data_IF_076580130680
#
_entry.id   IF_076580130680
#
_cell.length_a   1.000
_cell.length_b   1.000
_cell.length_c   1.000
_cell.angle_alpha   90.00
_cell.angle_beta   90.00
_cell.angle_gamma   90.00
#
_symmetry.space_group_name_H-M   'P 1'
#
loop_
_entity.id
_entity.type
_entity.pdbx_description
1 polymer ?
#
# COMPACT_ATOMS: atom_id res chain seq x y z
N UNK A 1 3.14 -13.19 18.33
CA UNK A 1 4.02 -13.92 17.45
C UNK A 1 5.74 -13.88 17.95
N UNK A 2 6.10 -15.11 18.02
CA UNK A 2 7.46 -15.63 18.33
C UNK A 2 8.81 -15.54 17.68
N UNK A 3 9.80 -14.93 17.87
CA UNK A 3 10.83 -15.11 16.21
C UNK A 3 10.99 -16.52 15.78
N UNK A 4 11.04 -17.21 16.69
CA UNK A 4 11.36 -18.64 16.04
C UNK A 4 10.47 -19.17 14.65
N UNK A 5 8.70 -18.86 15.21
CA UNK A 5 8.10 -18.95 14.53
C UNK A 5 7.96 -18.48 12.95
N UNK A 6 8.25 -16.81 13.38
CA UNK A 6 8.61 -16.39 12.39
C UNK A 6 8.93 -16.55 11.25
N UNK A 7 10.44 -16.88 12.03
CA UNK A 7 11.86 -16.96 11.11
C UNK A 7 11.38 -19.09 10.18
N UNK A 8 10.46 -19.81 10.73
CA UNK A 8 9.58 -20.47 10.13
C UNK A 8 9.24 -20.77 9.12
N UNK A 9 7.94 -19.73 9.52
CA UNK A 9 7.30 -19.25 8.67
C UNK A 9 7.70 -18.19 6.93
N UNK A 10 8.78 -18.21 7.53
CA UNK A 10 9.59 -17.43 6.52
C UNK A 10 10.87 -18.10 5.83
N UNK A 11 11.04 -18.95 5.91
CA UNK A 11 11.64 -20.13 5.30
C UNK A 11 10.49 -21.12 4.50
N UNK A 12 9.15 -21.24 5.27
CA UNK A 12 8.46 -21.75 4.10
C UNK A 12 7.57 -20.64 2.84
N UNK A 13 7.66 -19.67 3.27
CA UNK A 13 7.25 -18.74 2.54
C UNK A 13 8.47 -18.39 0.80
N UNK A 14 9.72 -18.56 1.57
CA UNK A 14 10.69 -18.56 0.30
C UNK A 14 10.66 -19.51 -0.60
N UNK A 15 10.65 -21.02 0.05
CA UNK A 15 10.55 -22.16 -0.50
C UNK A 15 9.28 -22.06 -1.51
N UNK A 16 8.10 -21.78 -0.76
CA UNK A 16 7.11 -21.15 -1.51
C UNK A 16 6.50 -20.04 -3.19
N UNK A 17 7.98 -19.74 -2.69
CA UNK A 17 7.91 -17.96 -3.75
C UNK A 17 6.78 -16.86 -3.71
N UNK A 18 6.83 -16.99 -2.11
CA UNK A 18 5.44 -15.87 -1.62
C UNK A 18 6.15 -14.74 -1.09
N UNK A 19 5.97 -13.81 -1.29
CA UNK A 19 6.50 -12.39 -0.46
C UNK A 19 5.71 -11.83 0.54
N UNK A 20 6.11 -11.82 2.15
CA UNK A 20 5.59 -11.97 3.39
C UNK A 20 5.85 -10.33 3.65
N UNK A 21 4.34 -9.48 4.34
CA UNK A 21 4.72 -8.08 4.64
C UNK A 21 4.13 -8.65 5.92
N UNK A 22 4.16 -7.67 7.14
CA UNK A 22 4.22 -7.36 8.48
C UNK A 22 2.69 -6.24 8.79
N UNK A 23 2.01 -6.47 9.10
CA UNK A 23 1.30 -5.58 9.69
C UNK A 23 0.90 -5.15 11.10
N UNK A 24 1.58 -3.96 11.36
CA UNK A 24 1.89 -3.50 12.57
C UNK A 24 0.27 -3.37 13.62
N UNK A 25 0.68 -3.63 14.97
CA UNK A 25 -0.53 -3.09 15.95
C UNK A 25 -1.40 -2.16 15.48
N UNK A 26 -2.42 -2.07 15.18
CA UNK A 26 -2.95 -0.91 15.33
C UNK A 26 -2.24 0.63 16.00
N UNK A 27 -2.33 0.10 17.37
CA UNK A 27 -2.10 0.95 18.40
C UNK A 27 -0.42 1.60 18.47
N UNK A 28 0.13 0.99 17.44
CA UNK A 28 1.23 1.13 16.49
C UNK A 28 1.69 2.26 15.55
N UNK A 29 1.28 3.52 16.12
CA UNK A 29 1.49 4.76 15.22
C UNK A 29 2.07 5.55 16.19
N UNK A 30 2.58 6.53 15.28
CA UNK A 30 3.51 7.72 15.97
C UNK A 30 3.17 9.10 15.96
N UNK A 31 3.45 10.49 16.26
CA UNK A 31 2.82 11.47 16.68
C UNK A 31 2.53 11.72 18.18
N UNK A 32 2.22 10.52 19.13
CA UNK A 32 1.95 10.86 20.67
C UNK A 32 3.50 11.63 21.23
N UNK A 33 3.30 12.51 22.13
CA UNK A 33 3.71 13.21 22.53
C UNK A 33 4.98 12.63 23.50
N UNK A 34 6.37 13.24 23.21
CA UNK A 34 7.47 12.25 23.25
C UNK A 34 7.69 12.13 24.73
N UNK A 35 8.37 10.80 24.76
CA UNK A 35 8.40 10.66 26.57
C UNK A 35 7.10 10.19 26.96
N UNK A 36 6.02 10.54 26.57
CA UNK A 36 4.81 9.68 27.20
C UNK A 36 4.65 8.19 26.94
N UNK A 37 4.07 7.44 27.50
CA UNK A 37 3.76 5.66 27.57
C UNK A 37 3.63 5.61 26.39
N UNK A 38 2.51 5.97 25.89
CA UNK A 38 1.80 5.99 24.54
C UNK A 38 2.90 5.98 23.55
N UNK A 39 3.61 7.08 23.50
CA UNK A 39 4.98 7.25 22.80
C UNK A 39 6.01 5.55 22.80
N UNK A 40 6.36 5.45 23.87
CA UNK A 40 7.38 4.14 24.22
C UNK A 40 6.60 3.22 23.64
N UNK A 41 5.41 2.64 24.04
CA UNK A 41 4.46 1.59 23.62
C UNK A 41 4.42 1.71 21.90
N UNK A 42 4.27 2.65 21.15
CA UNK A 42 4.16 2.39 19.74
C UNK A 42 5.54 2.26 19.18
N UNK A 43 6.32 2.65 19.76
CA UNK A 43 8.13 2.88 19.42
C UNK A 43 8.54 0.87 19.35
N UNK A 44 7.78 0.96 20.80
CA UNK A 44 8.18 -0.90 21.25
C UNK A 44 7.28 -2.17 19.89
N UNK A 45 5.97 -1.67 19.86
CA UNK A 45 5.44 -2.55 18.84
C UNK A 45 6.19 -2.55 17.38
N UNK A 46 6.47 -1.54 16.77
CA UNK A 46 6.62 -1.25 15.94
C UNK A 46 8.68 -1.80 15.85
N UNK A 47 8.87 -1.47 16.70
CA UNK A 47 10.68 -2.22 17.14
C UNK A 47 10.65 -3.64 16.67
N UNK A 48 8.95 -4.43 17.65
CA UNK A 48 9.07 -5.47 17.84
C UNK A 48 8.28 -6.46 16.48
N UNK A 49 7.40 -5.17 15.52
CA UNK A 49 7.33 -5.65 14.16
C UNK A 49 8.47 -6.04 13.15
N UNK A 50 9.35 -5.11 13.54
CA UNK A 50 10.63 -4.90 12.80
C UNK A 50 11.43 -6.07 13.35
N UNK A 51 11.70 -6.57 13.82
CA UNK A 51 12.19 -7.55 14.36
C UNK A 51 11.73 -8.76 14.09
N UNK A 52 10.16 -8.89 14.15
CA UNK A 52 9.25 -9.99 13.17
C UNK A 52 9.96 -10.05 11.78
N UNK A 53 9.88 -8.99 11.43
CA UNK A 53 9.53 -8.94 9.43
C UNK A 53 10.61 -9.25 9.37
N UNK A 54 12.54 -8.78 9.96
CA UNK A 54 13.67 -9.23 9.68
C UNK A 54 13.95 -10.39 9.71
N UNK A 55 13.13 -11.61 10.72
CA UNK A 55 13.85 -13.16 10.58
C UNK A 55 12.99 -13.48 9.72
N UNK A 56 11.57 -13.37 9.55
CA UNK A 56 10.63 -14.00 8.59
C UNK A 56 11.47 -13.37 6.97
N UNK A 57 12.31 -12.43 7.38
CA UNK A 57 11.84 -12.13 5.33
C UNK A 57 10.92 -11.25 4.79
N UNK A 58 10.33 -10.64 6.14
CA UNK A 58 9.32 -9.92 5.44
C UNK A 58 9.50 -8.44 4.91
N UNK A 59 8.57 -7.31 3.67
CA UNK A 59 8.30 -6.33 3.69
C UNK A 59 7.16 -5.95 3.15
N UNK A 60 6.78 -4.68 3.03
CA UNK A 60 7.25 -3.66 3.86
C UNK A 60 6.58 -4.21 5.46
N UNK A 61 6.71 -3.06 6.98
CA UNK A 61 6.16 -3.15 7.86
C UNK A 61 5.04 -2.08 7.85
N UNK A 62 3.50 -2.46 7.15
CA UNK A 62 2.07 -1.54 7.03
C UNK A 62 2.33 -1.46 8.66
N UNK A 63 1.92 0.15 8.55
CA UNK A 63 1.58 0.56 9.66
C UNK A 63 1.12 1.84 9.25
N UNK A 64 -0.14 2.43 10.58
CA UNK A 64 -1.11 3.33 10.82
C UNK A 64 -0.65 4.85 10.66
N UNK A 65 -0.36 6.03 10.20
CA UNK A 65 0.19 7.21 10.72
C UNK A 65 -0.55 7.52 11.91
N UNK A 66 -1.26 7.34 12.37
CA UNK A 66 -1.84 7.44 13.49
C UNK A 66 -3.13 9.19 13.29
N UNK A 67 -2.90 10.06 14.34
CA UNK A 67 -4.40 11.17 14.32
C UNK A 67 -3.51 12.13 15.41
N UNK A 68 -4.34 13.02 14.80
CA UNK A 68 -4.19 14.39 14.77
C UNK A 68 -3.35 14.90 16.16
N UNK A 69 -4.29 14.42 17.26
CA UNK A 69 -4.25 14.76 18.81
C UNK A 69 -3.69 16.26 19.16
N UNK A 70 -5.15 16.63 18.63
CA UNK A 70 -5.28 18.39 19.08
C UNK A 70 -4.51 19.22 17.83
N UNK A 71 -3.39 18.58 16.90
CA UNK A 71 -2.61 19.32 16.33
C UNK A 71 -3.08 19.91 14.93
N UNK A 72 -2.72 20.78 14.66
CA UNK A 72 -2.75 21.28 13.09
C UNK A 72 -2.25 20.22 11.80
N UNK A 73 -2.69 19.63 10.98
CA UNK A 73 -2.21 18.47 10.53
C UNK A 73 -0.82 18.26 10.01
N UNK A 74 -0.11 19.51 9.53
CA UNK A 74 1.25 20.28 9.49
C UNK A 74 2.09 19.93 10.31
N UNK A 75 1.55 20.17 12.05
CA UNK A 75 2.31 19.65 12.89
C UNK A 75 2.25 18.35 13.36
N UNK A 76 1.33 17.32 13.43
CA UNK A 76 1.29 16.11 13.46
C UNK A 76 2.38 15.24 12.64
N UNK A 77 1.97 15.81 11.37
CA UNK A 77 3.10 15.00 9.84
C UNK A 77 4.21 14.95 10.41
N UNK A 78 4.22 16.12 10.61
CA UNK A 78 5.97 16.57 11.24
C UNK A 78 6.97 15.81 12.32
N UNK A 79 5.74 15.59 13.14
CA UNK A 79 6.36 15.04 14.55
C UNK A 79 6.39 13.42 13.96
N UNK A 80 5.23 13.17 13.31
CA UNK A 80 5.32 11.24 12.76
C UNK A 80 6.88 11.78 11.79
N UNK A 81 7.17 12.41 11.15
CA UNK A 81 8.46 12.21 10.27
C UNK A 81 9.57 12.23 11.20
N UNK A 82 9.78 12.70 12.36
CA UNK A 82 10.64 12.90 13.19
C UNK A 82 10.93 11.83 14.31
N UNK A 83 9.83 11.49 14.16
CA UNK A 83 9.75 9.92 15.63
C UNK A 83 10.01 8.71 14.22
N UNK A 84 9.59 8.63 13.34
CA UNK A 84 9.99 7.78 12.55
C UNK A 84 11.14 7.87 12.37
N UNK A 85 12.02 9.20 11.58
CA UNK A 85 12.98 8.92 11.50
C UNK A 85 14.41 8.60 12.91
N UNK A 86 14.23 8.86 14.14
CA UNK A 86 14.30 8.10 15.52
C UNK A 86 14.56 6.44 15.93
N UNK A 87 13.23 6.53 15.69
CA UNK A 87 12.88 5.17 15.23
C UNK A 87 13.96 4.15 14.33
N UNK A 88 14.10 4.61 12.80
CA UNK A 88 15.01 3.94 12.06
C UNK A 88 16.62 4.01 12.78
N UNK A 89 16.93 5.11 12.83
CA UNK A 89 18.58 5.14 13.75
C UNK A 89 18.30 3.94 14.92
N UNK A 90 17.50 4.05 16.14
CA UNK A 90 16.87 2.59 16.60
C UNK A 90 17.03 1.52 15.73
N UNK A 91 16.72 1.16 14.95
CA UNK A 91 16.35 -0.22 14.12
C UNK A 91 17.83 -0.57 13.52
N UNK A 92 18.38 0.68 13.24
CA UNK A 92 19.60 0.19 12.81
C UNK A 92 20.82 0.14 13.43
N UNK A 93 20.69 0.53 14.41
CA UNK A 93 21.34 -0.19 15.86
C UNK A 93 21.32 -1.79 16.30
N UNK A 94 20.01 -2.25 15.99
CA UNK A 94 19.70 -3.52 16.40
C UNK A 94 19.72 -4.45 15.11
N UNK A 95 19.80 -3.81 13.85
CA UNK A 95 20.25 -4.75 12.52
C UNK A 95 18.47 -5.27 12.17
N UNK A 96 17.48 -4.34 11.68
CA UNK A 96 16.62 -4.38 12.16
C UNK A 96 15.68 -3.46 11.23
N UNK A 97 16.42 -2.67 10.11
CA UNK A 97 15.93 -1.60 9.40
C UNK A 97 15.57 -2.17 7.97
N UNK A 98 13.93 -2.48 8.44
CA UNK A 98 13.61 -2.70 7.47
C UNK A 98 13.03 -1.54 6.35
N UNK A 99 12.17 -1.47 5.35
CA UNK A 99 11.17 -1.24 4.78
C UNK A 99 10.04 -0.93 5.43
N UNK A 100 9.34 0.18 5.53
CA UNK A 100 8.18 0.25 6.14
C UNK A 100 7.12 0.81 5.46
N UNK A 101 5.95 0.63 5.41
CA UNK A 101 4.79 1.16 4.81
C UNK A 101 3.74 1.77 5.40
N UNK A 102 3.54 3.54 5.10
CA UNK A 102 2.50 3.90 5.59
C UNK A 102 1.44 3.99 4.78
N UNK A 103 -0.15 3.74 5.62
CA UNK A 103 -1.36 3.19 5.05
C UNK A 103 -2.03 4.55 4.62
N UNK A 104 -2.58 4.23 3.78
CA UNK A 104 -3.76 5.35 3.81
C UNK A 104 -5.24 4.89 4.35
N UNK A 105 -5.78 5.90 5.18
CA UNK A 105 -7.00 5.84 6.29
C UNK A 105 -8.17 6.17 5.79
N UNK A 106 -8.86 4.74 6.13
CA UNK A 106 -10.63 4.87 5.94
C UNK A 106 -11.71 6.20 6.22
N UNK A 107 -10.77 6.65 7.01
CA UNK A 107 -11.32 8.06 8.10
C UNK A 107 -10.83 9.70 8.02
N UNK A 108 -11.52 10.03 7.68
CA UNK A 108 -11.55 11.68 7.12
C UNK A 108 -11.09 12.83 8.06
N UNK A 109 -10.86 11.83 9.63
CA UNK A 109 -10.53 13.25 11.08
C UNK A 109 -9.02 11.70 11.24
N UNK A 110 -8.22 10.91 10.49
CA UNK A 110 -7.20 10.62 11.13
C UNK A 110 -6.17 11.14 9.62
N UNK A 111 -5.01 10.76 10.50
CA UNK A 111 -3.84 11.16 9.64
C UNK A 111 -3.77 10.00 8.25
N UNK A 112 -3.30 10.13 7.03
CA UNK A 112 -3.22 8.93 6.04
C UNK A 112 -4.50 9.42 5.14
N UNK A 113 -4.42 10.62 4.55
CA UNK A 113 -4.94 11.01 3.15
C UNK A 113 -4.02 10.52 2.45
N UNK A 114 -4.27 10.55 1.14
CA UNK A 114 -3.22 10.08 0.30
C UNK A 114 -1.77 10.90 0.31
N UNK A 115 -2.20 12.34 0.25
CA UNK A 115 -1.33 13.70 0.10
C UNK A 115 -0.29 13.27 1.79
N UNK A 116 -0.74 13.04 2.62
CA UNK A 116 -0.19 12.80 3.91
C UNK A 116 0.73 11.46 3.72
N UNK A 117 0.41 10.28 3.33
CA UNK A 117 1.34 9.38 3.44
C UNK A 117 2.21 9.41 1.78
N UNK A 118 2.01 10.42 0.70
CA UNK A 118 2.93 10.67 -0.16
C UNK A 118 4.04 11.63 0.90
N UNK A 119 3.56 12.69 1.69
CA UNK A 119 4.42 13.17 2.01
C UNK A 119 5.11 13.00 3.23
N UNK A 120 5.15 11.89 3.47
CA UNK A 120 5.90 11.24 4.35
C UNK A 120 6.70 10.21 4.16
N UNK A 121 6.74 9.36 2.56
CA UNK A 121 7.23 8.91 1.90
C UNK A 121 8.18 9.82 1.39
N UNK A 122 8.25 11.08 0.40
CA UNK A 122 8.97 11.72 0.09
C UNK A 122 10.01 12.36 0.73
N UNK A 123 9.79 12.37 2.37
CA UNK A 123 10.68 12.88 3.53
C UNK A 123 11.50 11.64 3.93
N UNK A 124 10.91 10.41 3.48
CA UNK A 124 11.99 9.12 4.46
C UNK A 124 11.50 8.12 3.29
N UNK A 125 12.25 7.96 2.56
CA UNK A 125 12.56 6.83 1.20
C UNK A 125 12.46 5.59 1.93
N UNK A 126 12.59 5.21 3.22
CA UNK A 126 12.90 3.82 3.58
C UNK A 126 11.16 3.06 3.75
N UNK A 127 9.99 4.67 3.90
CA UNK A 127 8.84 4.26 4.64
C UNK A 127 8.27 4.64 3.26
N UNK A 128 8.08 3.48 2.83
CA UNK A 128 6.73 3.12 0.84
C UNK A 128 5.55 3.84 1.41
N UNK A 129 4.83 4.37 0.64
CA UNK A 129 3.33 4.48 0.23
C UNK A 129 2.94 3.16 0.90
N UNK A 130 1.90 2.54 1.32
CA UNK A 130 0.20 1.67 1.09
C UNK A 130 -0.45 2.20 0.97
N UNK A 131 -0.97 1.53 -0.42
CA UNK A 131 -2.88 2.02 -1.01
C UNK A 131 -3.75 1.15 -0.86
N UNK A 132 -4.45 1.68 0.56
CA UNK A 132 -6.01 0.80 0.84
C UNK A 132 -6.96 1.78 -0.16
N UNK A 133 -7.29 1.12 -1.29
CA UNK A 133 -8.30 1.42 -1.84
C UNK A 133 -9.48 1.61 -1.82
N UNK A 134 -10.31 0.07 -0.39
CA UNK A 134 -11.03 0.56 -0.15
C UNK A 134 -11.34 1.77 0.84
N UNK A 135 -10.46 2.05 1.74
CA UNK A 135 -9.74 2.63 2.46
C UNK A 135 -10.35 4.64 1.53
N UNK A 136 -10.03 4.74 0.66
CA UNK A 136 -9.72 5.40 -0.15
C UNK A 136 -11.17 5.55 -0.88
N UNK A 137 -11.72 4.63 -1.15
CA UNK A 137 -13.18 4.60 -2.03
C UNK A 137 -14.15 5.04 -1.10
N UNK A 138 -14.00 4.81 0.36
CA UNK A 138 -14.76 4.98 1.66
C UNK A 138 -14.79 6.45 2.04
N UNK A 139 -13.34 7.43 1.69
CA UNK A 139 -13.07 8.65 2.36
C UNK A 139 -13.76 9.71 1.42
N UNK A 140 -13.78 9.08 -0.11
CA UNK A 140 -14.07 9.69 -1.43
C UNK A 140 -15.53 9.67 -1.68
N UNK A 141 -16.73 8.86 -0.91
CA UNK A 141 -17.67 8.68 -1.02
C UNK A 141 -18.14 8.10 -2.34
N UNK A 142 -17.62 6.77 -2.57
CA UNK A 142 -16.97 5.63 -3.24
C UNK A 142 -17.02 5.91 -4.45
N UNK A 143 -16.10 7.00 -4.57
CA UNK A 143 -15.15 7.45 -6.31
C UNK A 143 -14.27 6.38 -6.60
N UNK A 144 -13.58 5.19 -6.48
CA UNK A 144 -12.81 4.34 -7.02
C UNK A 144 -13.87 2.96 -7.75
N UNK A 145 -14.29 3.65 -8.65
CA UNK A 145 -15.35 2.79 -10.00
C UNK A 145 -14.74 3.11 -11.42
N UNK A 146 -13.53 3.69 -11.60
CA UNK A 146 -12.77 3.95 -13.13
C UNK A 146 -11.27 3.27 -12.93
N UNK A 147 -11.19 3.21 -14.08
CA UNK A 147 -9.77 3.23 -14.46
C UNK A 147 -8.53 4.21 -14.20
N UNK A 148 -9.62 5.41 -14.24
CA UNK A 148 -9.01 6.63 -14.22
C UNK A 148 -8.28 6.82 -12.66
N UNK A 149 -9.22 6.87 -11.99
CA UNK A 149 -9.55 7.22 -10.52
C UNK A 149 -8.08 5.92 -9.77
N UNK A 150 -8.29 4.62 -10.28
CA UNK A 150 -7.26 4.04 -9.69
C UNK A 150 -5.78 4.60 -10.69
N UNK A 151 -5.69 4.77 -11.45
CA UNK A 151 -4.12 4.98 -12.10
C UNK A 151 -3.44 6.05 -11.79
N UNK A 152 -4.57 7.21 -11.22
CA UNK A 152 -4.72 8.59 -10.82
C UNK A 152 -3.59 8.46 -9.56
N UNK A 153 -3.84 7.76 -8.86
CA UNK A 153 -3.67 7.36 -7.56
C UNK A 153 -2.10 6.98 -7.44
N UNK A 154 -1.82 5.73 -8.87
CA UNK A 154 -0.73 4.67 -8.59
C UNK A 154 -0.14 5.39 -9.40
N UNK A 155 -0.12 6.38 -10.14
CA UNK A 155 0.59 7.37 -10.87
C UNK A 155 1.24 8.76 -9.64
N UNK A 156 0.38 8.86 -9.04
CA UNK A 156 1.20 9.76 -7.38
C UNK A 156 1.81 8.78 -6.47
N UNK A 157 1.64 7.55 -5.97
CA UNK A 157 2.53 6.57 -5.30
C UNK A 157 3.56 6.34 -6.10
N UNK A 158 3.86 6.42 -7.40
CA UNK A 158 4.90 6.13 -8.71
C UNK A 158 5.80 6.98 -8.11
N UNK A 159 5.35 8.21 -7.95
CA UNK A 159 6.35 9.26 -8.20
C UNK A 159 7.37 9.22 -6.99
N UNK A 160 6.95 8.94 -5.39
CA UNK A 160 7.72 8.81 -4.62
C UNK A 160 8.16 7.48 -4.18
N UNK A 161 8.02 6.15 -4.87
CA UNK A 161 8.39 5.07 -4.39
C UNK A 161 9.74 4.90 -4.47
N UNK A 162 10.74 4.58 -4.31
CA UNK A 162 12.10 3.89 -4.72
C UNK A 162 12.10 3.29 -6.36
N UNK A 163 13.04 3.46 -6.74
CA UNK A 163 13.22 2.47 -8.09
C UNK A 163 13.26 0.77 -8.06
N UNK A 164 12.93 0.65 -8.45
CA UNK A 164 12.16 -1.44 -8.21
C UNK A 164 11.66 -1.76 -7.11
N UNK A 165 11.16 -0.85 -6.00
CA UNK A 165 10.05 -1.28 -5.08
C UNK A 165 8.76 -1.57 -6.29
N UNK A 166 8.41 -2.23 -5.12
CA UNK A 166 6.82 -2.62 -5.75
C UNK A 166 5.51 -1.82 -5.37
N UNK A 167 4.48 -1.91 -5.64
CA UNK A 167 3.22 -1.48 -5.54
C UNK A 167 2.98 -2.06 -4.25
N UNK A 168 2.36 -1.18 -3.16
CA UNK A 168 1.90 -2.27 -2.22
C UNK A 168 0.12 -2.14 -1.72
N UNK A 169 -0.32 -2.70 -2.16
CA UNK A 169 -1.72 -2.20 -1.94
C UNK A 169 -2.93 -2.98 -1.17
N UNK A 170 -3.68 -2.04 -0.47
CA UNK A 170 -5.22 -3.44 0.11
C UNK A 170 -6.21 -3.32 -0.76
N UNK A 171 -7.05 -3.81 -0.79
CA UNK A 171 -8.76 -3.99 -1.62
C UNK A 171 -9.16 -5.08 -0.96
N UNK A 172 -10.76 -4.35 -0.73
CA UNK A 172 -11.48 -5.11 -0.83
C UNK A 172 -13.17 -4.49 -0.97
N UNK A 173 -14.13 -4.69 -0.85
CA UNK A 173 -14.91 -3.74 -0.90
C UNK A 173 -15.34 -3.77 0.71
N UNK A 174 -15.73 -2.39 0.92
CA UNK A 174 -16.19 -1.56 2.18
C UNK A 174 -17.62 -0.56 2.27
N UNK A 175 -17.97 -0.95 3.54
CA UNK A 175 -19.04 -0.36 4.29
C UNK A 175 -18.40 0.77 4.52
N UNK A 176 -19.27 1.94 4.31
CA UNK A 176 -19.05 3.58 4.63
C UNK A 176 -20.10 4.28 4.95
N UNK A 177 -19.94 5.27 6.18
CA UNK A 177 -21.08 6.08 5.89
C UNK A 177 -20.15 7.73 6.46
N UNK A 178 -20.60 8.58 5.49
CA UNK A 178 -20.21 10.22 5.94
C UNK A 178 -18.64 10.39 5.99
N UNK A 179 -18.17 9.44 4.91
CA UNK A 179 -16.90 9.00 4.30
C UNK A 179 -15.88 8.66 5.19
N UNK A 180 -16.89 8.19 6.27
CA UNK A 180 -15.81 6.81 6.99
C UNK A 180 -16.28 5.89 6.93
N UNK A 181 -14.86 4.73 6.86
CA UNK A 181 -15.48 3.38 7.09
C UNK A 181 -16.19 2.59 8.32
N UNK A 182 -16.56 1.50 8.25
CA UNK A 182 -17.05 1.07 8.87
C UNK A 182 -16.77 -0.59 9.16
N UNK A 183 -16.66 -1.10 7.96
CA UNK A 183 -16.04 -3.22 7.94
C UNK A 183 -15.60 -2.66 6.64
N UNK A 184 -14.78 -3.63 6.55
CA UNK A 184 -14.34 -4.34 5.11
C UNK A 184 -15.63 -5.55 4.75
N UNK A 185 -16.03 -5.21 3.51
CA UNK A 185 -17.05 -6.38 3.08
C UNK A 185 -17.02 -7.64 2.60
N UNK A 186 -17.40 -8.81 2.11
CA UNK A 186 -17.10 -9.75 1.19
C UNK A 186 -17.18 -8.78 -0.37
N UNK A 187 -16.55 -9.64 -0.93
CA UNK A 187 -16.10 -9.03 -2.69
C UNK A 187 -17.46 -9.12 -3.26
N UNK A 188 -18.05 -8.01 -3.70
CA UNK A 188 -19.56 -8.20 -4.62
C UNK A 188 -20.63 -7.45 -3.39
N UNK A 189 -20.50 -7.34 -2.39
CA UNK A 189 -21.36 -6.17 -1.85
C UNK A 189 -21.26 -5.24 -1.26
N UNK A 190 -20.38 -4.51 -1.88
CA UNK A 190 -19.95 -2.90 -2.12
C UNK A 190 -20.23 -2.20 -3.57
N UNK A 191 -19.63 -1.25 -3.95
CA UNK A 191 -19.22 -0.71 -4.62
C UNK A 191 -17.74 -0.87 -5.69
N UNK A 192 -16.81 -1.01 -4.98
CA UNK A 192 -15.57 -1.23 -5.27
C UNK A 192 -15.38 -2.69 -6.33
N UNK A 193 -14.77 -1.80 -7.60
CA UNK A 193 -14.56 -2.53 -8.81
C UNK A 193 -13.18 -3.32 -8.67
N UNK A 194 -12.71 -4.36 -9.15
CA UNK A 194 -11.03 -4.43 -8.96
C UNK A 194 -10.84 -4.53 -10.84
N UNK A 195 -11.73 -5.13 -11.44
CA UNK A 195 -11.15 -5.17 -13.11
C UNK A 195 -11.20 -3.51 -13.58
N UNK A 196 -11.30 -2.45 -13.12
CA UNK A 196 -10.71 -0.71 -13.45
C UNK A 196 -9.23 -0.91 -12.85
N UNK A 197 -9.25 -1.43 -11.55
CA UNK A 197 -7.78 -1.31 -10.42
C UNK A 197 -7.20 -1.73 -11.35
N UNK A 198 -7.40 -3.26 -11.84
CA UNK A 198 -6.43 -4.59 -12.55
C UNK A 198 -5.89 -3.52 -13.92
N UNK A 199 -7.03 -3.10 -14.76
CA UNK A 199 -6.42 -2.69 -16.23
C UNK A 199 -5.47 -0.93 -15.41
N UNK A 200 -5.76 -0.47 -14.43
CA UNK A 200 -4.85 1.05 -14.29
C UNK A 200 -3.31 0.21 -13.82
N UNK A 201 -3.10 -1.00 -12.94
CA UNK A 201 -2.11 -1.38 -12.81
C UNK A 201 -1.35 -2.15 -13.87
N UNK A 202 -2.21 -2.57 -14.83
CA UNK A 202 -0.98 -2.87 -16.06
C UNK A 202 -0.78 -2.24 -16.82
N UNK A 203 -0.98 -0.78 -16.63
CA UNK A 203 -0.40 0.57 -17.33
C UNK A 203 1.42 0.71 -16.56
N UNK A 204 1.50 0.52 -15.61
CA UNK A 204 2.77 0.81 -15.23
C UNK A 204 3.89 -0.24 -15.05
N UNK A 205 5.22 -0.84 -15.41
CA UNK A 205 6.26 -1.40 -15.53
C UNK A 205 6.58 -1.99 -14.06
N UNK A 206 5.75 -1.60 -13.15
CA UNK A 206 6.42 -1.48 -11.91
C UNK A 206 5.45 -3.33 -11.35
N UNK A 207 6.18 -4.01 -10.54
CA UNK A 207 5.65 -4.80 -9.88
C UNK A 207 5.00 -4.50 -8.67
N UNK A 208 3.45 -5.62 -8.10
CA UNK A 208 2.82 -4.96 -7.55
C UNK A 208 2.37 -6.46 -6.53
N UNK A 209 2.49 -5.80 -5.03
CA UNK A 209 1.73 -6.84 -4.21
C UNK A 209 0.62 -6.44 -3.79
N UNK A 210 -0.56 -7.03 -4.25
CA UNK A 210 -1.88 -7.13 -3.33
C UNK A 210 -2.29 -7.91 -2.67
N UNK A 211 -3.08 -7.25 -1.50
CA UNK A 211 -3.20 -7.79 -0.57
C UNK A 211 -4.55 -7.48 -0.32
N UNK A 212 -5.96 -8.94 -0.44
CA UNK A 212 -6.91 -8.48 -0.16
C UNK A 212 -7.48 -8.62 1.14
N UNK A 213 -8.11 -7.51 1.68
CA UNK A 213 -8.58 -7.21 2.95
C UNK A 213 -9.89 -8.06 3.01
N UNK A 214 -10.69 -8.81 2.62
CA UNK A 214 -12.12 -9.07 2.37
C UNK A 214 -12.02 -10.35 3.67
N UNK A 215 -13.11 -9.99 4.57
CA UNK A 215 -13.39 -10.96 5.17
C UNK A 215 -13.76 -12.77 4.99
N UNK A 216 -13.68 -12.72 4.02
CA UNK A 216 -13.71 -14.13 3.81
C UNK A 216 -12.69 -15.13 2.55
N UNK A 217 -12.79 -15.95 2.14
CA UNK A 217 -11.99 -16.52 1.37
C UNK A 217 -12.67 -17.12 -0.39
N UNK A 218 -13.63 -17.01 -0.39
CA UNK A 218 -14.58 -17.00 -2.05
C UNK A 218 -13.44 -15.50 -1.82
N UNK A 219 -14.19 -14.72 -1.47
CA UNK A 219 -13.51 -12.79 -1.71
C UNK A 219 -12.20 -12.86 -2.25
N UNK A 220 -10.90 -13.50 -1.59
CA UNK A 220 -9.88 -13.60 -2.21
C UNK A 220 -9.76 -14.19 -3.67
N UNK A 221 -10.54 -15.21 -3.51
CA UNK A 221 -10.27 -15.82 -4.49
C UNK A 221 -11.00 -15.39 -5.70
N UNK A 222 -12.21 -14.49 -5.74
CA UNK A 222 -12.75 -13.79 -7.19
C UNK A 222 -11.79 -12.25 -7.18
N UNK A 223 -11.58 -11.80 -5.88
CA UNK A 223 -10.38 -10.63 -6.40
C UNK A 223 -9.09 -11.18 -7.17
N UNK A 224 -8.22 -12.49 -6.87
CA UNK A 224 -7.72 -12.60 -7.29
C UNK A 224 -7.67 -13.21 -9.14
N UNK A 225 -8.83 -13.60 -9.33
CA UNK A 225 -9.23 -14.14 -10.35
C UNK A 225 -9.70 -13.00 -11.23
N UNK A 226 -10.09 -11.65 -10.38
CA UNK A 226 -10.89 -10.66 -11.70
C UNK A 226 -9.55 -9.90 -12.14
N UNK A 227 -8.45 -9.54 -10.98
CA UNK A 227 -7.04 -8.94 -11.22
C UNK A 227 -6.30 -9.90 -12.84
N UNK A 228 -6.24 -11.05 -12.76
CA UNK A 228 -5.86 -12.05 -13.85
C UNK A 228 -6.31 -11.44 -14.63
N UNK A 229 -7.49 -11.61 -14.76
CA UNK A 229 -8.25 -11.37 -16.17
C UNK A 229 -8.34 -10.19 -16.37
N UNK A 230 -7.89 -9.07 -15.77
CA UNK A 230 -7.85 -7.66 -16.11
C UNK A 230 -6.22 -7.71 -16.53
N UNK A 231 -5.65 -8.23 -16.11
CA UNK A 231 -4.15 -7.66 -16.97
C UNK A 231 -3.48 -8.89 -18.01
N UNK A 232 -4.28 -9.56 -18.88
CA UNK A 232 -4.22 -11.02 -19.61
C UNK A 232 -4.97 -9.91 -20.80
N UNK A 233 -5.86 -8.83 -20.75
CA UNK A 233 -6.17 -8.49 -22.08
C UNK A 233 -5.06 -7.00 -22.52
N UNK A 234 -3.84 -7.58 -23.83
CA UNK A 234 -2.92 -6.44 -23.96
C UNK A 234 -3.87 -5.57 -25.02
N UNK A 235 -3.54 -4.17 -24.82
CA UNK A 235 -4.53 -3.07 -25.89
C UNK A 235 -4.42 -3.41 -27.47
N UNK A 236 -4.90 -3.91 -28.33
CA UNK A 236 -5.23 -3.62 -29.15
C UNK A 236 -4.62 -2.62 -30.66
N UNK A 237 -3.98 -1.48 -29.60
CA UNK A 237 -3.76 -0.44 -30.49
C UNK A 237 -2.23 -0.20 -31.05
N UNK A 238 -1.71 -1.03 -30.57
CA UNK A 238 0.00 -0.75 -30.60
C UNK A 238 0.55 -1.58 -32.19
N UNK A 239 -0.30 -1.98 -32.76
CA UNK A 239 -0.20 -3.25 -34.06
C UNK A 239 -0.48 -2.49 -35.30
N UNK A 240 -1.07 -1.66 -34.96
CA UNK A 240 -1.73 -1.03 -36.42
C UNK A 240 -1.15 -0.07 -36.96
N UNK A 241 0.07 1.06 -36.29
CA UNK A 241 1.04 1.48 -36.66
C UNK A 241 1.84 1.32 -37.60
N UNK A 242 2.23 0.52 -37.60
CA UNK A 242 3.80 -0.10 -38.18
C UNK A 242 3.85 -0.55 -39.03
N UNK A 243 2.91 -0.81 -40.11
CA UNK A 243 2.49 -2.07 -41.18
C UNK A 243 2.08 -0.85 -42.60
N UNK A 244 1.98 0.43 -42.20
CA UNK A 244 1.07 1.85 -43.14
C UNK A 244 2.39 2.25 -43.61
N UNK A 245 3.80 1.94 -43.59
CA UNK A 245 4.66 2.79 -43.20
C UNK A 245 5.86 2.29 -44.86
N UNK A 246 5.11 1.12 -45.08
CA UNK A 246 6.24 -0.11 -46.28
C UNK A 246 6.21 0.28 -47.80
N UNK A 247 4.61 0.95 -47.91
CA UNK A 247 4.25 0.76 -49.52
C UNK A 247 4.13 2.15 -50.00
N UNK A 248 4.96 2.59 -50.14
CA UNK A 248 5.51 3.71 -51.72
C UNK A 248 6.86 3.80 -51.47
N UNK A 249 7.76 3.29 -52.17
CA UNK A 249 9.12 3.50 -52.41
C UNK A 249 9.35 2.58 -53.66
N UNK A 250 8.48 1.98 -54.71
CA UNK A 250 8.95 1.55 -55.96
C UNK A 250 8.16 2.00 -57.27
N UNK A 251 8.32 2.80 -57.73
CA UNK A 251 8.49 3.12 -59.15
C UNK A 251 8.16 4.57 -59.73
N UNK A 252 9.72 4.78 -59.91
CA UNK A 252 10.48 5.61 -61.06
C UNK A 252 11.53 5.30 -61.55
N UNK A 253 11.79 4.21 -62.44
CA UNK A 253 12.60 4.28 -63.61
C UNK A 253 12.83 3.41 -64.08
#
# INVERSE_FOLDING_TARGET
MDYPWAEEFGKLARRRRINLSVHAPIAGFMGHVERDKKHAMAVGMLDHSAGIAKVAGAEPIVFHPGFLLGRTRKRALAQVVEQLADLRARLETKDRAVPFGVEVMGRVRELGSLEDILYISERLPWVRPVIDFAHLHAVTDGAFTTTKAFRDVLSAANKVLPRGAPFHVHISDIAYANRNETRHLPYGEGSLRVEPFGKALARFARPATVISESPDEDSHQAIRVALAASASKPSRRASRSAASSSRSRSRKN
#
